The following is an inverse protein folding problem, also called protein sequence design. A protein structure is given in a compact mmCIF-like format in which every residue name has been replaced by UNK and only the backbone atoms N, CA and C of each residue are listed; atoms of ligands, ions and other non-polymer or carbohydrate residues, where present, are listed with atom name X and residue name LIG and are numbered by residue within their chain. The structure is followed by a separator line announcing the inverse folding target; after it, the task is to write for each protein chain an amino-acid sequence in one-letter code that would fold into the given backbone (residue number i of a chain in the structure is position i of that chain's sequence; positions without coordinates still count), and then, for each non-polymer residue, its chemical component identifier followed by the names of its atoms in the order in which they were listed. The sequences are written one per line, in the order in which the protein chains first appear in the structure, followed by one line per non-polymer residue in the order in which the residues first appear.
data_IF_850673988800
#
_entry.id   IF_850673988800
#
_cell.length_a   1.000
_cell.length_b   1.000
_cell.length_c   1.000
_cell.angle_alpha   90.00
_cell.angle_beta   90.00
_cell.angle_gamma   90.00
#
_symmetry.space_group_name_H-M   'P 1'
#
loop_
_entity.id
_entity.type
_entity.pdbx_description
1 polymer ?
#
# COMPACT_ATOMS: atom_id res chain seq x y z
N UNK A 1 -13.64 -34.34 32.87
CA UNK A 1 -13.62 -32.82 32.22
C UNK A 1 -15.01 -32.44 32.41
N UNK A 2 -15.36 -31.04 32.91
CA UNK A 2 -16.40 -30.76 32.62
C UNK A 2 -16.66 -29.93 31.64
N UNK A 3 -18.29 -30.31 30.99
CA UNK A 3 -18.86 -29.76 29.74
C UNK A 3 -18.47 -28.00 30.09
N UNK A 4 -17.70 -27.18 28.96
CA UNK A 4 -17.90 -25.86 28.43
C UNK A 4 -19.23 -25.50 27.73
N UNK A 5 -19.97 -24.85 28.78
CA UNK A 5 -21.07 -23.60 28.23
C UNK A 5 -20.60 -22.99 27.10
N UNK A 6 -21.12 -22.81 26.04
CA UNK A 6 -20.94 -22.27 24.55
C UNK A 6 -19.40 -22.63 23.69
N UNK A 7 -18.96 -24.05 24.09
CA UNK A 7 -18.02 -24.40 23.52
C UNK A 7 -18.42 -24.95 22.28
N UNK A 8 -19.59 -25.10 21.86
CA UNK A 8 -20.27 -25.46 20.23
C UNK A 8 -20.55 -24.10 19.46
N UNK A 9 -20.75 -23.03 20.33
CA UNK A 9 -20.79 -21.62 19.83
C UNK A 9 -19.11 -21.07 19.54
N UNK A 10 -17.91 -21.59 20.34
CA UNK A 10 -16.79 -20.80 20.61
C UNK A 10 -16.45 -20.98 18.67
N UNK A 11 -15.80 -19.81 18.03
CA UNK A 11 -15.40 -20.06 17.22
C UNK A 11 -14.36 -20.78 17.18
N UNK A 12 -13.56 -21.64 16.98
CA UNK A 12 -12.19 -22.48 16.43
C UNK A 12 -10.98 -21.14 15.60
N UNK A 13 -10.26 -20.77 16.53
CA UNK A 13 -8.86 -19.93 16.38
C UNK A 13 -8.60 -20.05 15.21
N UNK A 14 -9.12 -19.27 13.59
CA UNK A 14 -8.90 -19.55 12.37
C UNK A 14 -7.42 -18.79 12.08
N UNK A 15 -6.26 -19.14 11.61
CA UNK A 15 -5.35 -18.44 10.95
C UNK A 15 -6.17 -17.76 9.85
N UNK A 16 -5.99 -16.54 10.19
CA UNK A 16 -6.70 -15.48 9.08
C UNK A 16 -6.17 -15.92 7.90
N UNK A 17 -6.70 -16.29 6.69
CA UNK A 17 -5.50 -16.17 5.61
C UNK A 17 -5.41 -15.18 5.01
N UNK A 18 -4.19 -15.53 4.70
CA UNK A 18 -3.06 -14.10 4.03
C UNK A 18 -3.13 -14.40 2.59
N UNK A 19 -3.52 -13.34 2.11
CA UNK A 19 -3.76 -13.44 0.68
C UNK A 19 -2.27 -13.43 0.40
N UNK A 20 -1.47 -14.13 -0.79
CA UNK A 20 -0.14 -14.53 -1.24
C UNK A 20 0.34 -13.09 -1.92
N UNK A 21 1.76 -13.01 -1.85
CA UNK A 21 2.29 -11.82 -2.84
C UNK A 21 1.67 -12.37 -4.35
N UNK A 22 1.34 -10.89 -5.21
CA UNK A 22 1.05 -12.09 -6.92
C UNK A 22 0.64 -10.70 -7.52
N UNK A 23 -0.06 -11.36 -8.56
CA UNK A 23 -1.08 -10.16 -9.26
C UNK A 23 -2.22 -10.81 -9.51
N UNK A 24 -3.00 -9.90 -8.92
CA UNK A 24 -4.39 -9.94 -9.23
C UNK A 24 -5.60 -8.97 -9.99
N UNK A 25 -6.54 -8.90 -10.43
CA UNK A 25 -7.61 -8.45 -10.93
C UNK A 25 -8.58 -7.92 -10.09
N UNK A 26 -8.37 -6.99 -9.35
CA UNK A 26 -9.47 -6.17 -8.63
C UNK A 26 -10.26 -5.11 -9.21
N UNK A 27 -11.87 -5.58 -8.63
CA UNK A 27 -13.36 -4.63 -8.99
C UNK A 27 -12.94 -3.47 -7.70
N UNK A 28 -13.21 -2.13 -8.18
CA UNK A 28 -13.01 -1.02 -7.29
C UNK A 28 -14.92 -1.10 -6.99
N UNK A 29 -15.29 -1.28 -5.72
CA UNK A 29 -16.44 -1.21 -5.11
C UNK A 29 -16.78 -0.02 -4.52
N UNK A 30 -15.53 0.82 -4.00
CA UNK A 30 -16.13 2.47 -3.36
C UNK A 30 -14.91 3.31 -3.40
N UNK A 31 -15.56 4.31 -3.90
CA UNK A 31 -14.45 5.72 -4.35
C UNK A 31 -14.53 6.79 -2.85
N UNK A 32 -13.65 7.34 -2.66
CA UNK A 32 -14.01 8.36 -1.77
C UNK A 32 -12.62 9.72 -2.21
N UNK A 33 -12.93 10.73 -2.04
CA UNK A 33 -11.94 12.09 -2.20
C UNK A 33 -12.19 12.44 -0.46
N UNK A 34 -10.76 12.43 -0.31
CA UNK A 34 -10.38 12.80 1.15
C UNK A 34 -9.40 14.09 0.76
N UNK A 35 -9.55 15.31 1.18
CA UNK A 35 -9.00 16.61 1.58
C UNK A 35 -7.87 16.26 2.56
N UNK A 36 -6.54 16.54 2.64
CA UNK A 36 -5.69 16.62 3.78
C UNK A 36 -4.76 17.61 3.66
N UNK A 37 -4.26 18.45 4.75
CA UNK A 37 -2.81 19.45 4.88
C UNK A 37 -2.03 19.12 4.12
N UNK A 38 -1.43 17.69 3.96
CA UNK A 38 -0.33 17.32 3.62
C UNK A 38 -0.63 16.86 2.18
N UNK A 39 -1.73 16.73 1.67
CA UNK A 39 -2.14 16.56 0.23
C UNK A 39 -3.11 15.22 0.24
N UNK A 40 -4.16 15.87 -0.93
CA UNK A 40 -5.63 14.87 -1.54
C UNK A 40 -4.93 13.57 -2.12
N UNK A 41 -5.82 12.91 -1.61
CA UNK A 41 -5.91 11.30 -2.09
C UNK A 41 -7.19 10.56 -2.26
N UNK A 42 -7.22 9.90 -3.46
CA UNK A 42 -8.32 9.25 -3.12
C UNK A 42 -8.11 7.91 -3.02
N UNK A 43 -9.52 7.77 -1.82
CA UNK A 43 -9.13 6.11 -1.27
C UNK A 43 -10.17 5.34 -2.54
N UNK A 44 -9.52 4.28 -3.14
CA UNK A 44 -10.11 3.14 -3.90
C UNK A 44 -10.28 2.00 -2.57
N UNK A 45 -11.91 1.38 -2.34
CA UNK A 45 -12.03 0.50 -1.82
C UNK A 45 -11.87 -0.55 -3.14
N UNK A 46 -11.16 -1.81 -2.57
CA UNK A 46 -11.66 -2.74 -3.89
C UNK A 46 -11.81 -4.22 -3.30
N UNK A 47 -12.26 -5.19 -3.94
CA UNK A 47 -11.47 -6.46 -3.89
C UNK A 47 -11.83 -7.24 -5.11
N UNK A 48 -10.86 -8.41 -4.74
CA UNK A 48 -10.45 -9.36 -6.05
C UNK A 48 -11.66 -10.21 -6.81
N UNK A 49 -11.67 -9.51 -7.99
CA UNK A 49 -12.67 -9.91 -9.19
C UNK A 49 -12.59 -11.41 -9.58
N UNK A 50 -11.19 -12.12 -10.02
CA UNK A 50 -10.86 -12.71 -10.68
C UNK A 50 -9.77 -14.19 -9.56
N UNK A 51 -9.94 -15.07 -10.11
CA UNK A 51 -9.10 -16.01 -9.43
C UNK A 51 -9.38 -16.81 -8.01
N UNK A 52 -8.40 -17.58 -7.78
CA UNK A 52 -8.71 -18.47 -6.25
C UNK A 52 -9.00 -17.74 -5.19
N UNK A 53 -8.68 -16.13 -5.00
CA UNK A 53 -8.91 -15.33 -4.10
C UNK A 53 -9.95 -14.52 -4.42
N UNK A 54 -11.08 -14.53 -5.09
CA UNK A 54 -11.95 -14.01 -5.42
C UNK A 54 -12.85 -13.68 -4.38
N UNK A 55 -13.56 -12.30 -4.07
CA UNK A 55 -14.14 -11.75 -3.31
C UNK A 55 -13.83 -12.30 -1.70
N UNK A 56 -12.04 -12.06 -1.50
CA UNK A 56 -11.49 -12.31 -0.47
C UNK A 56 -11.62 -10.97 0.37
N UNK A 57 -11.89 -10.10 0.32
CA UNK A 57 -12.12 -9.08 1.04
C UNK A 57 -13.30 -8.56 2.32
N UNK A 58 -14.30 -8.99 1.05
CA UNK A 58 -16.06 -9.09 1.29
C UNK A 58 -15.69 -10.57 2.11
N UNK A 59 -15.01 -11.44 2.04
CA UNK A 59 -15.56 -13.10 2.55
C UNK A 59 -14.42 -12.46 4.26
N UNK A 60 -13.15 -11.63 3.92
CA UNK A 60 -13.04 -11.16 5.56
C UNK A 60 -13.81 -10.14 6.32
N UNK A 61 -14.43 -9.67 5.88
CA UNK A 61 -15.09 -8.56 6.28
C UNK A 61 -16.48 -8.94 6.69
N UNK A 62 -17.13 -9.84 6.27
CA UNK A 62 -18.17 -10.79 6.50
C UNK A 62 -17.81 -11.49 8.10
N UNK A 63 -16.51 -12.02 7.97
CA UNK A 63 -15.99 -13.15 8.92
C UNK A 63 -15.79 -11.88 10.26
N UNK A 64 -16.10 -11.02 10.25
CA UNK A 64 -15.85 -10.30 11.51
C UNK A 64 -16.81 -10.10 12.39
N UNK A 65 -16.68 -10.44 13.51
CA UNK A 65 -17.57 -10.66 14.66
C UNK A 65 -17.64 -9.65 15.42
N UNK A 66 -16.78 -8.54 15.22
CA UNK A 66 -16.49 -7.69 15.93
C UNK A 66 -17.84 -6.38 15.37
N UNK A 67 -18.12 -5.55 16.69
CA UNK A 67 -18.94 -4.91 16.05
C UNK A 67 -18.27 -3.38 15.13
N UNK A 68 -16.69 -2.86 15.21
CA UNK A 68 -16.50 -2.18 14.69
C UNK A 68 -15.46 -3.02 13.34
N UNK A 69 -16.34 -3.45 12.71
CA UNK A 69 -16.16 -3.90 11.34
C UNK A 69 -15.36 -2.85 10.28
N UNK A 70 -13.87 -3.45 10.14
CA UNK A 70 -13.05 -2.95 9.18
C UNK A 70 -12.98 -3.37 7.84
N UNK A 71 -12.99 -2.44 6.53
CA UNK A 71 -12.52 -2.93 5.50
C UNK A 71 -11.16 -2.49 5.14
N UNK A 72 -10.72 -3.83 4.86
CA UNK A 72 -8.52 -4.28 4.18
C UNK A 72 -8.57 -3.70 3.20
N UNK A 73 -9.61 -3.83 2.16
CA UNK A 73 -9.08 -3.78 0.76
C UNK A 73 -8.99 -2.04 0.04
N UNK A 74 -8.29 -1.61 0.71
CA UNK A 74 -7.96 0.15 0.13
C UNK A 74 -6.91 0.27 -0.67
N UNK A 75 -6.90 1.04 -1.25
CA UNK A 75 -5.58 1.54 -1.92
C UNK A 75 -5.41 3.45 -2.12
N UNK A 76 -4.43 4.02 -1.61
CA UNK A 76 -4.61 5.48 -1.54
C UNK A 76 -3.82 5.68 -3.10
N UNK A 77 -4.66 6.77 -3.40
CA UNK A 77 -4.18 7.34 -4.52
C UNK A 77 -3.39 8.73 -4.50
N UNK A 78 -2.47 9.14 -4.00
CA UNK A 78 -2.25 10.65 -4.29
C UNK A 78 -2.50 11.52 -5.28
N UNK A 79 -3.41 12.41 -5.11
CA UNK A 79 -3.67 13.55 -6.42
C UNK A 79 -2.60 14.93 -6.19
N UNK A 80 -2.19 14.80 -7.22
CA UNK A 80 -1.27 15.95 -7.46
C UNK A 80 -2.08 17.38 -7.54
N UNK A 81 -0.86 18.15 -6.77
CA UNK A 81 -1.50 19.26 -6.11
C UNK A 81 -1.07 20.50 -7.64
N UNK A 82 -0.20 20.22 -8.44
CA UNK A 82 0.13 21.08 -9.39
C UNK A 82 0.67 22.37 -8.90
N UNK A 83 1.58 21.65 -8.20
CA UNK A 83 2.27 22.92 -7.61
C UNK A 83 4.17 23.58 -8.25
N UNK A 84 4.29 22.79 -8.89
CA UNK A 84 5.51 22.33 -10.22
C UNK A 84 6.61 21.36 -9.42
N UNK A 85 6.71 20.94 -7.87
CA UNK A 85 7.65 20.49 -7.11
C UNK A 85 8.04 19.23 -7.50
N UNK A 86 9.32 18.70 -7.59
CA UNK A 86 9.72 17.71 -8.14
C UNK A 86 9.16 16.27 -7.26
N UNK A 87 8.51 16.17 -5.87
CA UNK A 87 7.39 15.42 -5.62
C UNK A 87 6.47 15.73 -5.97
N UNK A 88 5.37 16.59 -6.42
CA UNK A 88 4.28 16.63 -7.44
C UNK A 88 4.57 16.26 -8.75
N UNK A 89 5.56 16.59 -9.80
CA UNK A 89 5.92 15.77 -11.16
C UNK A 89 6.15 13.88 -10.56
N UNK A 90 6.08 13.24 -9.30
CA UNK A 90 6.29 11.58 -9.81
C UNK A 90 5.40 11.77 -9.16
N UNK A 91 4.33 12.36 -8.26
CA UNK A 91 2.40 11.94 -7.98
C UNK A 91 1.67 12.44 -9.35
N UNK A 92 2.07 13.41 -10.18
CA UNK A 92 1.65 13.24 -11.45
C UNK A 92 2.17 12.32 -12.10
N UNK A 93 3.31 11.83 -12.20
CA UNK A 93 3.23 10.71 -13.39
C UNK A 93 2.57 9.01 -12.80
N UNK A 94 2.38 9.38 -11.26
CA UNK A 94 1.89 7.83 -10.83
C UNK A 94 0.54 8.14 -10.49
N UNK A 95 0.07 9.95 -10.81
CA UNK A 95 -1.25 9.55 -10.78
C UNK A 95 -1.96 9.33 -12.31
N UNK A 96 -0.96 10.02 -13.41
CA UNK A 96 -1.74 9.48 -14.36
C UNK A 96 -1.34 8.05 -15.11
N UNK A 97 -0.52 7.30 -14.84
CA UNK A 97 -0.31 5.95 -15.03
C UNK A 97 -1.37 5.07 -14.23
N UNK A 98 -1.96 5.54 -13.32
CA UNK A 98 -3.01 4.57 -12.85
C UNK A 98 -4.43 4.95 -13.32
N UNK A 99 -4.60 6.28 -13.90
CA UNK A 99 -5.62 6.30 -14.63
C UNK A 99 -5.59 5.82 -16.36
N UNK A 100 -4.57 5.85 -16.69
CA UNK A 100 -4.37 5.28 -17.76
C UNK A 100 -4.54 3.44 -17.90
N UNK A 101 -3.84 3.01 -16.79
CA UNK A 101 -4.32 1.50 -16.31
C UNK A 101 -5.57 1.38 -16.26
N UNK A 102 -6.45 2.26 -15.37
CA UNK A 102 -8.30 2.08 -15.71
C UNK A 102 -8.47 2.44 -17.00
N UNK A 103 -8.56 3.07 -17.72
CA UNK A 103 -8.65 3.69 -19.25
C UNK A 103 -8.46 1.89 -20.37
N UNK A 104 -7.30 1.74 -20.38
CA UNK A 104 -6.95 0.41 -20.78
C UNK A 104 -7.79 -0.83 -20.18
N UNK A 105 -7.96 -1.09 -19.09
CA UNK A 105 -8.54 -2.17 -18.42
C UNK A 105 -9.86 -1.95 -18.33
N UNK A 106 -10.69 -1.19 -19.14
CA UNK A 106 -12.37 -0.86 -19.11
C UNK A 106 -12.21 -0.18 -20.76
N UNK A 107 -12.32 -1.04 -21.38
CA UNK A 107 -12.97 -0.96 -22.86
C UNK A 107 -14.49 0.42 -23.00
N UNK A 108 -14.22 1.49 -23.32
CA UNK A 108 -14.94 2.81 -23.55
C UNK A 108 -15.21 3.73 -22.55
N UNK A 109 -14.33 3.40 -21.23
CA UNK A 109 -14.06 3.96 -19.94
C UNK A 109 -12.74 5.03 -20.84
N UNK A 110 -13.22 6.82 -20.04
CA UNK A 110 -12.33 7.95 -20.67
C UNK A 110 -12.80 8.64 -19.18
N UNK A 111 -11.10 8.54 -18.57
CA UNK A 111 -11.34 9.63 -17.40
C UNK A 111 -11.94 11.05 -17.71
N UNK A 112 -12.82 11.27 -16.89
CA UNK A 112 -13.62 12.84 -17.08
C UNK A 112 -13.02 13.52 -15.70
N UNK A 113 -12.41 13.59 -15.14
CA UNK A 113 -11.85 14.14 -13.78
C UNK A 113 -13.14 14.02 -12.42
N UNK A 114 -14.01 12.92 -12.85
CA UNK A 114 -14.69 12.68 -11.71
C UNK A 114 -14.29 11.08 -11.07
N UNK A 115 -13.63 11.21 -9.93
CA UNK A 115 -13.33 9.65 -9.26
C UNK A 115 -14.11 8.75 -8.77
N UNK A 116 -15.60 9.15 -8.64
CA UNK A 116 -16.79 8.68 -8.50
C UNK A 116 -16.98 7.72 -9.72
N UNK A 117 -16.68 8.38 -10.79
CA UNK A 117 -16.66 7.32 -12.66
C UNK A 117 -15.13 5.64 -12.23
N UNK A 118 -14.61 5.94 -11.26
CA UNK A 118 -13.95 4.98 -11.33
C UNK A 118 -14.77 3.47 -10.36
N UNK A 119 -15.35 3.86 -9.66
CA UNK A 119 -16.65 3.00 -9.01
C UNK A 119 -16.89 1.88 -9.96
N UNK A 120 -16.90 0.36 -9.22
CA UNK A 120 -17.33 -0.55 -10.28
C UNK A 120 -16.14 -0.97 -11.66
N UNK A 121 -15.23 -0.12 -11.40
CA UNK A 121 -14.17 -0.85 -12.62
C UNK A 121 -13.56 -1.50 -12.69
N UNK A 122 -12.86 -2.01 -13.48
CA UNK A 122 -12.13 -3.50 -13.32
C UNK A 122 -10.62 -2.62 -12.76
N UNK A 123 -9.43 -3.61 -12.53
CA UNK A 123 -8.05 -2.68 -12.32
C UNK A 123 -7.11 -3.92 -12.05
N UNK A 124 -5.64 -4.16 -12.64
CA UNK A 124 -4.76 -5.19 -12.35
C UNK A 124 -3.91 -4.32 -11.36
N UNK A 125 -3.44 -5.34 -10.19
CA UNK A 125 -2.96 -4.49 -9.06
C UNK A 125 -1.86 -6.09 -8.63
N UNK A 126 -0.46 -5.55 -8.29
CA UNK A 126 0.49 -6.35 -7.95
C UNK A 126 0.76 -5.84 -6.52
N UNK A 127 0.36 -7.25 -5.86
CA UNK A 127 0.71 -7.47 -4.34
C UNK A 127 2.05 -7.87 -3.70
N UNK A 128 2.92 -7.25 -2.68
CA UNK A 128 3.86 -7.71 -2.59
C UNK A 128 3.35 -7.68 -0.80
N UNK A 129 4.88 -8.52 -0.12
CA UNK A 129 4.80 -8.61 1.32
C UNK A 129 5.55 -7.26 1.63
N UNK A 130 4.85 -6.74 2.51
CA UNK A 130 5.36 -5.49 3.33
C UNK A 130 5.36 -6.13 5.18
N UNK A 131 7.06 -5.69 5.35
CA UNK A 131 7.37 -6.06 6.63
C UNK A 131 6.57 -5.17 7.85
N UNK A 132 6.21 -5.24 8.82
CA UNK A 132 5.68 -3.98 10.00
C UNK A 132 6.54 -4.14 11.24
N UNK A 133 6.40 -3.35 11.75
CA UNK A 133 7.58 -3.80 13.36
C UNK A 133 6.81 -2.49 13.93
N UNK A 134 5.94 -3.24 14.81
CA UNK A 134 4.80 -2.32 15.67
C UNK A 134 5.33 -2.95 17.24
N UNK A 135 6.26 -1.90 18.32
CA UNK A 135 6.51 -2.52 19.31
C UNK A 135 7.36 -3.82 19.01
N UNK A 136 6.61 -4.83 20.06
CA UNK A 136 7.57 -5.71 20.21
C UNK A 136 7.25 -7.11 19.06
N UNK A 137 5.78 -6.44 18.05
CA UNK A 137 5.86 -7.23 17.30
C UNK A 137 6.19 -7.03 15.91
N UNK A 138 6.70 -8.20 15.19
CA UNK A 138 7.45 -8.63 13.98
C UNK A 138 6.59 -9.20 12.64
N UNK A 139 6.54 -8.96 11.42
CA UNK A 139 5.75 -9.22 11.06
C UNK A 139 5.59 -8.95 9.66
N UNK A 140 4.77 -9.66 8.21
CA UNK A 140 4.40 -9.42 7.10
C UNK A 140 3.31 -9.37 6.89
N UNK A 141 2.61 -8.37 6.17
CA UNK A 141 1.48 -7.33 5.77
C UNK A 141 1.25 -7.81 3.75
N UNK A 142 0.04 -8.46 3.15
CA UNK A 142 0.05 -8.17 1.96
C UNK A 142 -0.26 -6.91 1.97
N UNK A 143 0.47 -5.86 1.35
CA UNK A 143 0.55 -4.47 0.65
C UNK A 143 0.40 -4.57 -1.23
N UNK A 144 -0.78 -3.79 -1.34
CA UNK A 144 -1.11 -3.38 -2.74
C UNK A 144 -0.26 -2.18 -3.50
N UNK A 145 1.25 -2.72 -3.66
CA UNK A 145 2.32 -1.94 -4.19
C UNK A 145 2.23 -1.36 -5.73
N UNK A 146 1.17 -1.76 -6.32
CA UNK A 146 1.10 -0.98 -7.84
C UNK A 146 0.11 -1.32 -8.71
N UNK A 147 -0.37 -0.60 -9.27
CA UNK A 147 -1.98 -0.81 -9.69
C UNK A 147 -1.43 -0.29 -11.49
N UNK A 148 -1.85 -2.05 -11.84
CA UNK A 148 -1.36 -2.28 -13.76
C UNK A 148 -3.13 -2.48 -14.36
N UNK A 149 -2.43 -2.92 -15.75
CA UNK A 149 -3.88 -2.98 -16.26
C UNK A 149 -4.13 -4.54 -15.86
N UNK A 150 -5.71 -4.55 -16.05
CA UNK A 150 -6.13 -6.07 -15.70
C UNK A 150 -5.52 -7.00 -16.80
N UNK A 151 -5.58 -6.66 -17.81
CA UNK A 151 -4.67 -7.44 -19.34
C UNK A 151 -3.41 -8.03 -18.81
N UNK A 152 -3.02 -7.72 -17.91
CA UNK A 152 -1.19 -7.83 -17.22
C UNK A 152 -1.25 -8.59 -16.72
N UNK A 153 -2.39 -9.21 -15.94
CA UNK A 153 -2.76 -9.72 -14.78
C UNK A 153 -3.03 -11.14 -15.39
N UNK A 154 -4.24 -11.07 -15.82
CA UNK A 154 -4.48 -12.06 -17.25
C UNK A 154 -3.05 -12.70 -17.97
N UNK A 155 -2.76 -12.35 -18.40
CA UNK A 155 -1.91 -12.67 -19.19
C UNK A 155 -0.64 -13.14 -18.86
N UNK A 156 -0.66 -12.91 -17.58
CA UNK A 156 0.53 -14.09 -16.77
C UNK A 156 2.03 -12.78 -16.77
N UNK A 157 1.76 -11.77 -18.18
CA UNK A 157 3.02 -10.94 -17.89
C UNK A 157 3.77 -10.19 -16.93
N UNK A 158 3.58 -10.47 -15.86
CA UNK A 158 4.29 -9.48 -14.58
C UNK A 158 4.97 -10.12 -13.65
N UNK A 159 5.90 -9.33 -13.57
CA UNK A 159 7.07 -9.56 -12.22
C UNK A 159 6.36 -8.99 -10.46
N UNK A 160 6.76 -9.87 -9.42
CA UNK A 160 5.92 -9.75 -8.59
C UNK A 160 7.27 -8.56 -8.33
N UNK A 161 6.95 -7.71 -7.74
CA UNK A 161 7.71 -7.26 -6.75
C UNK A 161 7.95 -7.68 -5.53
N UNK A 162 9.58 -7.15 -4.80
CA UNK A 162 10.26 -7.88 -4.40
C UNK A 162 9.71 -7.11 -2.92
N UNK A 163 9.87 -7.69 -1.94
CA UNK A 163 8.98 -8.19 -0.36
C UNK A 163 9.62 -6.51 -0.26
N UNK A 164 8.89 -5.72 0.48
CA UNK A 164 8.86 -4.18 1.27
C UNK A 164 9.82 -4.38 2.36
N UNK A 165 10.75 -4.97 3.09
CA UNK A 165 11.48 -4.74 4.29
C UNK A 165 11.46 -3.53 5.00
N UNK A 166 11.31 -3.72 5.71
CA UNK A 166 11.68 -2.09 6.82
C UNK A 166 13.07 -1.58 6.40
N UNK A 167 13.68 -0.71 6.03
CA UNK A 167 15.08 -0.43 6.19
C UNK A 167 15.51 -0.74 7.78
N UNK A 168 16.57 -1.52 7.35
CA UNK A 168 16.98 -1.53 9.09
C UNK A 168 17.40 0.13 9.50
N UNK A 169 17.37 0.41 10.77
CA UNK A 169 17.92 1.91 10.96
C UNK A 169 19.48 1.17 10.62
N UNK A 170 20.12 1.43 9.83
CA UNK A 170 21.27 1.91 9.70
C UNK A 170 21.55 3.10 10.63
N UNK A 171 22.33 2.60 11.74
CA UNK A 171 22.74 3.62 12.58
C UNK A 171 23.88 4.07 12.08
N UNK A 172 23.63 4.99 11.14
CA UNK A 172 24.50 6.18 10.73
C UNK A 172 25.76 6.11 11.71
N UNK A 173 26.62 5.72 11.71
CA UNK A 173 27.85 5.68 12.37
C UNK A 173 28.35 7.21 12.78
N UNK A 174 27.59 7.94 13.38
CA UNK A 174 27.65 9.23 13.47
C UNK A 174 28.21 9.07 15.18
N UNK A 175 29.58 9.85 15.37
CA UNK A 175 29.90 9.87 16.36
C UNK A 175 29.41 10.79 17.31
N UNK A 176 28.90 10.30 18.82
CA UNK A 176 27.83 11.44 19.52
C UNK A 176 28.05 12.54 19.97
N UNK A 177 27.37 13.51 19.43
CA UNK A 177 27.69 14.77 19.66
C UNK A 177 27.32 16.13 18.03
N UNK A 178 27.42 15.30 17.00
CA UNK A 178 26.75 15.88 15.73
C UNK A 178 25.81 16.88 15.75
N UNK A 179 25.40 17.73 15.61
CA UNK A 179 24.46 18.50 15.47
C UNK A 179 23.38 19.27 14.41
N UNK A 180 22.52 18.87 13.68
CA UNK A 180 22.62 19.41 12.30
C UNK A 180 22.36 20.84 12.19
N UNK A 181 23.39 21.21 11.14
CA UNK A 181 23.10 22.76 10.42
C UNK A 181 22.07 22.22 9.12
N UNK A 182 21.22 23.39 9.50
CA UNK A 182 19.89 23.26 8.87
C UNK A 182 19.93 23.56 7.20
N UNK A 183 21.29 23.27 6.04
CA UNK A 183 21.34 22.94 4.95
C UNK A 183 22.60 21.41 4.62
N UNK A 184 22.60 20.39 5.30
CA UNK A 184 22.76 19.03 4.72
C UNK A 184 24.07 18.64 4.35
N UNK A 185 24.79 20.39 5.26
CA UNK A 185 26.02 19.82 5.02
C UNK A 185 26.54 20.21 6.61
N UNK A 186 27.08 18.94 7.36
CA UNK A 186 27.66 18.78 8.58
C UNK A 186 28.48 20.01 8.97
N UNK A 187 28.83 20.63 9.48
CA UNK A 187 29.81 21.31 10.24
C UNK A 187 30.56 20.59 11.30
N UNK A 188 31.99 20.29 10.64
CA UNK A 188 32.85 19.84 11.64
C UNK A 188 33.78 20.71 12.65
N UNK A 189 33.29 20.38 13.53
CA UNK A 189 33.59 21.13 15.01
C UNK A 189 35.38 21.76 14.68
N UNK A 190 35.89 22.76 15.18
CA UNK A 190 37.13 23.31 15.28
C UNK A 190 37.98 22.50 16.09
N UNK A 191 38.52 21.65 16.02
CA UNK A 191 39.88 21.13 16.71
C UNK A 191 39.91 19.69 16.23
N UNK A 192 39.68 19.13 15.33
CA UNK A 192 40.32 17.68 15.07
C UNK A 192 41.90 17.68 14.40
N UNK A 193 42.66 17.40 14.67
CA UNK A 193 43.89 17.67 14.63
C UNK A 193 44.34 16.57 13.02
N UNK A 194 44.18 17.31 11.78
CA UNK A 194 44.32 16.31 10.55
C UNK A 194 45.95 15.94 10.82
N UNK A 195 46.23 14.60 10.97
CA UNK A 195 47.42 13.25 10.62
C UNK A 195 47.07 12.71 9.78
N UNK A 196 47.51 13.08 8.70
CA UNK A 196 47.14 12.35 7.47
C UNK A 196 48.66 11.43 7.65
N UNK A 197 48.84 10.17 7.00
CA UNK A 197 49.67 9.12 6.93
C UNK A 197 49.78 9.73 5.39
N UNK A 198 51.13 10.06 4.76
CA UNK A 198 51.30 9.87 3.40
C UNK A 198 51.30 8.83 2.80
#
# INVERSE_FOLDING_TARGET
MKKLNGYEAAQVYSEQERLPAGGYVLKILDVKYQENNWGDVILLSFDIAEGEYKDFYAANYRAQNQEDKKWKGTYRLRVPKDDGSEQDSWTMRRFKTVISNFEESNSGYHWNWDEQTLKGKAIGALFNNKEYEFGCRHGFFTNCHSLVTAEKIRSGKFKIPADTLLKEKEDNGYPTGSTPAGDGFMNIPDGIDEELPF
#
